data_IF_504096484584
#
_entry.id   IF_504096484584
#
_cell.length_a   1.000
_cell.length_b   1.000
_cell.length_c   1.000
_cell.angle_alpha   90.00
_cell.angle_beta   90.00
_cell.angle_gamma   90.00
#
_symmetry.space_group_name_H-M   'P 1'
#
loop_
_entity.id
_entity.type
_entity.pdbx_description
1 polymer ?
#
# COMPACT_ATOMS: atom_id res chain seq x y z
N UNK A 1 10.75 12.00 -0.82
CA UNK A 1 10.32 12.07 0.80
C UNK A 1 10.89 10.22 1.77
N UNK A 2 11.48 9.22 0.76
CA UNK A 2 12.05 8.20 1.29
C UNK A 2 13.57 8.46 1.50
N UNK A 3 14.31 9.15 1.23
CA UNK A 3 16.27 9.42 1.16
C UNK A 3 16.20 8.99 2.79
N UNK A 4 15.98 9.46 4.37
CA UNK A 4 15.91 8.78 5.30
C UNK A 4 16.17 7.87 5.29
N UNK A 5 14.59 6.80 5.44
CA UNK A 5 14.82 5.59 4.94
C UNK A 5 15.75 4.66 3.92
N UNK A 6 15.81 5.40 3.56
CA UNK A 6 16.99 4.48 2.24
C UNK A 6 18.26 4.31 3.07
N UNK A 7 18.56 5.49 3.71
CA UNK A 7 20.08 5.70 4.56
C UNK A 7 20.01 4.66 5.30
N UNK A 8 18.77 4.84 5.98
CA UNK A 8 18.58 3.41 7.21
C UNK A 8 18.83 2.11 7.00
N UNK A 9 18.26 1.97 5.96
CA UNK A 9 18.53 0.74 5.05
C UNK A 9 19.64 -0.09 4.72
N UNK A 10 20.22 1.42 4.22
CA UNK A 10 21.73 0.97 3.75
C UNK A 10 22.85 0.29 4.92
N UNK A 11 22.67 0.68 5.74
CA UNK A 11 22.86 0.32 7.50
C UNK A 11 22.55 -1.09 7.71
N UNK A 12 21.26 -1.33 7.39
CA UNK A 12 20.73 -2.79 7.64
C UNK A 12 21.34 -3.83 7.18
N UNK A 13 21.89 -4.81 7.90
CA UNK A 13 22.10 -6.38 8.21
C UNK A 13 21.42 -6.98 6.73
N UNK A 14 21.29 -8.09 5.74
CA UNK A 14 20.20 -8.81 4.91
C UNK A 14 19.40 -9.33 6.16
N UNK A 15 19.21 -10.15 7.15
CA UNK A 15 18.21 -10.25 7.87
C UNK A 15 17.49 -9.21 7.83
N UNK A 16 17.76 -8.14 8.78
CA UNK A 16 16.89 -6.75 8.77
C UNK A 16 16.15 -6.68 7.81
N UNK A 17 16.59 -6.44 6.55
CA UNK A 17 16.02 -6.16 4.84
C UNK A 17 14.74 -6.87 4.43
N UNK A 18 14.22 -8.13 5.25
CA UNK A 18 13.16 -8.93 4.99
C UNK A 18 12.35 -8.40 5.53
N UNK A 19 11.01 -7.83 4.65
CA UNK A 19 10.19 -7.07 5.16
C UNK A 19 8.81 -7.82 4.25
N UNK A 20 7.54 -7.75 5.19
CA UNK A 20 6.15 -7.39 4.81
C UNK A 20 5.79 -5.74 4.65
N UNK A 21 4.69 -5.91 3.46
CA UNK A 21 4.11 -4.80 3.05
C UNK A 21 2.33 -5.25 3.89
N UNK A 22 1.93 -4.19 4.85
CA UNK A 22 0.71 -3.95 5.58
C UNK A 22 0.03 -3.36 4.74
N UNK A 23 -1.13 -3.20 4.48
CA UNK A 23 -2.07 -2.72 4.04
C UNK A 23 -3.53 -2.42 4.73
N UNK A 24 -3.93 -1.07 4.75
CA UNK A 24 -5.07 -1.02 5.62
C UNK A 24 -5.80 -0.29 5.06
N UNK A 25 -7.20 0.23 5.03
CA UNK A 25 -7.94 1.46 4.73
C UNK A 25 -8.77 2.17 6.31
N UNK A 26 -8.53 3.58 6.35
CA UNK A 26 -8.66 4.55 6.96
C UNK A 26 -10.38 5.34 6.72
N UNK A 27 -11.70 5.40 7.05
CA UNK A 27 -12.20 6.93 6.70
C UNK A 27 -11.55 8.08 7.41
N UNK A 28 -11.91 9.10 6.70
CA UNK A 28 -11.78 10.09 6.71
C UNK A 28 -13.13 10.87 6.53
N UNK A 29 -12.64 11.85 7.30
CA UNK A 29 -14.01 12.98 7.28
C UNK A 29 -13.56 14.33 6.01
N UNK A 30 -14.91 13.81 5.31
CA UNK A 30 -15.05 15.14 3.90
C UNK A 30 -14.30 16.34 4.52
N UNK A 31 -13.22 16.88 3.72
CA UNK A 31 -12.62 18.14 3.92
C UNK A 31 -12.29 18.89 2.39
N UNK A 32 -12.47 19.99 2.08
CA UNK A 32 -11.88 21.00 0.95
C UNK A 32 -11.22 21.31 1.91
N UNK A 33 -9.87 21.70 1.58
CA UNK A 33 -8.92 22.90 2.24
C UNK A 33 -7.72 23.15 0.21
N UNK A 34 -7.48 24.60 0.69
CA UNK A 34 -6.87 24.70 -0.05
C UNK A 34 -5.50 25.47 -0.05
N UNK A 35 -4.52 24.66 -0.14
CA UNK A 35 -3.14 24.44 -0.24
C UNK A 35 -2.43 25.60 -0.94
N UNK A 36 -2.17 27.00 0.06
CA UNK A 36 -1.37 28.10 -0.85
C UNK A 36 0.13 27.87 -1.00
N UNK A 37 0.65 26.79 -0.98
CA UNK A 37 1.99 26.71 -0.57
C UNK A 37 2.12 26.08 -1.98
N UNK A 38 1.30 25.07 -2.42
CA UNK A 38 1.26 24.09 -3.70
C UNK A 38 0.32 24.76 -4.81
N UNK A 39 -0.36 26.03 -4.52
CA UNK A 39 -1.36 26.36 -5.41
C UNK A 39 -2.65 25.35 -5.46
N UNK A 40 -2.56 24.69 -4.74
CA UNK A 40 -3.83 23.84 -5.03
C UNK A 40 -5.11 22.99 -4.00
N UNK A 41 -6.05 22.72 -4.32
CA UNK A 41 -7.54 22.41 -3.50
C UNK A 41 -6.82 20.73 -3.38
N UNK A 42 -6.60 20.61 -2.19
CA UNK A 42 -7.12 19.56 -1.35
C UNK A 42 -8.00 18.45 -0.69
N UNK A 43 -8.02 17.58 -1.02
CA UNK A 43 -8.90 16.71 -0.12
C UNK A 43 -10.23 16.07 -0.97
N UNK A 44 -9.72 15.79 -2.27
CA UNK A 44 -10.14 14.83 -3.49
C UNK A 44 -9.12 13.56 -3.54
N UNK A 45 -10.10 12.44 -4.12
CA UNK A 45 -9.74 11.45 -4.68
C UNK A 45 -8.24 11.45 -5.58
N UNK A 46 -7.53 11.03 -4.68
CA UNK A 46 -6.09 11.03 -5.64
C UNK A 46 -5.57 9.14 -5.58
N UNK A 47 -4.94 8.79 -6.78
CA UNK A 47 -4.13 7.54 -6.74
C UNK A 47 -3.34 7.70 -7.37
N UNK A 48 -2.37 8.82 -6.79
CA UNK A 48 -0.93 8.69 -7.38
C UNK A 48 -0.47 8.93 -8.70
N UNK A 49 -0.12 8.15 -9.27
CA UNK A 49 0.45 7.77 -10.41
C UNK A 49 -0.65 7.58 -11.79
N UNK A 50 -1.61 6.65 -11.32
CA UNK A 50 -3.15 6.61 -12.00
C UNK A 50 -3.67 7.95 -12.13
N UNK A 51 -3.61 8.74 -11.08
CA UNK A 51 -4.08 10.28 -10.97
C UNK A 51 -5.30 10.48 -10.77
N UNK A 52 -6.44 11.28 -10.66
CA UNK A 52 -7.54 11.83 -10.18
C UNK A 52 -8.79 11.43 -10.91
N UNK A 53 -9.84 11.08 -10.97
CA UNK A 53 -10.88 11.39 -11.87
C UNK A 53 -11.34 12.52 -12.69
N UNK A 54 -10.61 12.62 -13.73
CA UNK A 54 -10.49 14.16 -14.20
C UNK A 54 -12.01 14.94 -14.81
N UNK A 55 -13.43 13.90 -14.84
CA UNK A 55 -14.72 14.39 -15.74
C UNK A 55 -15.34 14.72 -14.13
N UNK A 56 -15.39 14.46 -12.84
CA UNK A 56 -16.07 14.37 -12.04
C UNK A 56 -14.91 14.58 -10.38
N UNK A 57 -14.54 15.46 -10.21
CA UNK A 57 -13.66 14.96 -8.71
C UNK A 57 -14.70 15.05 -7.59
N UNK A 58 -13.68 13.83 -6.62
CA UNK A 58 -14.92 13.40 -5.70
C UNK A 58 -13.85 14.28 -4.61
N UNK A 59 -14.99 14.25 -3.44
CA UNK A 59 -14.09 14.17 -1.79
C UNK A 59 -13.74 13.00 -1.67
N UNK A 60 -12.07 13.11 -0.96
CA UNK A 60 -11.59 12.01 -0.40
C UNK A 60 -12.57 11.53 0.84
N UNK A 61 -12.69 10.11 1.04
CA UNK A 61 -13.63 10.23 2.58
C UNK A 61 -12.91 8.59 2.91
N UNK A 62 -11.97 8.19 2.31
CA UNK A 62 -11.15 7.33 2.84
C UNK A 62 -9.76 6.93 2.36
N UNK A 63 -8.70 6.52 3.06
CA UNK A 63 -7.34 6.74 2.89
C UNK A 63 -6.81 5.37 2.74
N UNK A 64 -6.14 4.69 1.96
CA UNK A 64 -5.84 3.45 1.68
C UNK A 64 -4.38 3.43 2.10
N UNK A 65 -3.43 3.16 3.09
CA UNK A 65 -2.28 3.55 3.45
C UNK A 65 -1.65 1.94 3.43
N UNK A 66 -0.12 1.95 2.36
CA UNK A 66 0.80 1.26 2.40
C UNK A 66 2.02 1.09 3.51
N UNK A 67 2.68 -0.05 4.09
CA UNK A 67 3.28 0.10 5.49
C UNK A 67 4.12 -1.22 4.98
N UNK A 68 5.49 -0.79 5.42
CA UNK A 68 6.97 -1.81 5.59
C UNK A 68 6.64 -2.21 6.56
N UNK A 69 6.79 -3.02 6.89
CA UNK A 69 7.08 -3.67 8.30
C UNK A 69 8.15 -5.02 8.14
N UNK A 70 9.65 -4.78 8.97
CA UNK A 70 10.43 -5.70 9.50
C UNK A 70 9.96 -7.18 9.66
N UNK A 71 10.46 -8.31 9.02
CA UNK A 71 10.11 -9.41 9.33
C UNK A 71 11.17 -10.20 10.50
N UNK A 72 12.12 -9.65 10.64
CA UNK A 72 13.25 -10.02 11.23
C UNK A 72 13.28 -9.32 12.60
N UNK A 73 13.06 -8.06 12.77
CA UNK A 73 13.46 -7.15 13.16
C UNK A 73 12.08 -5.74 13.35
N UNK A 74 11.94 -5.40 14.58
CA UNK A 74 10.72 -4.58 14.47
C UNK A 74 10.81 -3.06 14.39
N UNK A 75 10.70 -2.72 12.94
CA UNK A 75 10.40 -1.71 12.55
C UNK A 75 9.06 -1.20 11.95
N UNK A 76 9.55 -0.24 11.64
CA UNK A 76 7.75 -0.01 10.32
C UNK A 76 7.74 1.56 10.27
N UNK A 77 7.47 1.90 8.31
CA UNK A 77 7.45 2.74 7.79
C UNK A 77 6.25 2.99 6.89
N UNK A 78 5.27 3.85 6.91
CA UNK A 78 4.45 4.58 6.00
C UNK A 78 5.38 4.86 4.68
N UNK A 79 5.00 4.04 3.49
CA UNK A 79 5.56 4.01 2.05
C UNK A 79 4.38 4.83 1.40
N UNK A 80 3.37 4.76 0.84
CA UNK A 80 2.50 5.28 0.14
C UNK A 80 1.10 5.09 0.80
N UNK A 81 0.47 6.07 0.30
CA UNK A 81 -0.98 6.35 0.86
C UNK A 81 -2.11 7.11 -0.22
N UNK A 82 -3.04 6.59 -0.81
CA UNK A 82 -3.87 7.03 -1.91
C UNK A 82 -5.67 7.16 -0.85
N UNK A 83 -5.97 8.47 -1.58
CA UNK A 83 -7.34 8.60 -1.25
C UNK A 83 -8.37 8.39 -1.77
N UNK A 84 -9.42 7.84 -1.60
CA UNK A 84 -10.47 7.77 -2.36
C UNK A 84 -11.87 7.87 -2.01
N UNK A 85 -12.75 8.35 -2.42
CA UNK A 85 -14.21 8.06 -2.34
C UNK A 85 -15.06 6.87 -2.47
N UNK A 86 -14.68 6.70 -0.99
CA UNK A 86 -15.32 5.55 -0.50
C UNK A 86 -14.21 4.30 -0.36
N UNK A 87 -14.91 3.00 0.15
CA UNK A 87 -13.43 1.74 0.24
C UNK A 87 -12.89 1.41 -1.01
N UNK A 88 -11.61 1.17 -1.43
CA UNK A 88 -10.87 1.27 -2.67
C UNK A 88 -11.50 -0.54 -3.52
N UNK A 89 -11.99 -0.26 -4.60
CA UNK A 89 -12.00 -1.59 -4.91
C UNK A 89 -11.24 -2.34 -5.54
N UNK A 90 -11.05 -3.55 -5.69
CA UNK A 90 -10.37 -4.39 -5.74
C UNK A 90 -9.63 -4.42 -7.08
N UNK A 91 -10.13 -3.65 -8.11
CA UNK A 91 -9.78 -3.50 -9.64
C UNK A 91 -8.96 -2.34 -9.40
N UNK A 92 -8.88 -1.62 -8.39
CA UNK A 92 -7.77 -0.42 -8.15
C UNK A 92 -6.34 -0.69 -6.96
N UNK A 93 -6.97 -1.84 -5.88
CA UNK A 93 -6.24 -2.44 -5.08
C UNK A 93 -4.76 -3.42 -5.78
N UNK A 94 -5.13 -3.85 -7.06
CA UNK A 94 -3.69 -4.83 -7.28
C UNK A 94 -2.93 -4.09 -8.06
N UNK A 95 -3.05 -3.04 -8.52
CA UNK A 95 -2.37 -1.85 -9.62
C UNK A 95 -1.28 -0.86 -8.06
N UNK A 96 -2.26 -0.46 -7.28
CA UNK A 96 -1.71 0.25 -6.28
C UNK A 96 -0.76 -1.07 -5.69
N UNK A 97 -0.77 -2.05 -5.44
CA UNK A 97 -0.53 -3.31 -4.55
C UNK A 97 1.23 -3.69 -5.31
N UNK A 98 1.17 -3.63 -6.66
CA UNK A 98 2.01 -4.12 -7.32
C UNK A 98 3.22 -2.44 -7.83
N UNK A 99 2.71 -1.52 -7.87
CA UNK A 99 2.95 -0.19 -7.99
C UNK A 99 4.39 -0.23 -6.13
N UNK A 100 3.43 -0.42 -5.42
CA UNK A 100 4.09 -0.23 -3.85
C UNK A 100 5.10 -1.73 -4.08
N UNK A 101 5.16 -2.36 -4.25
CA UNK A 101 5.92 -4.15 -4.22
C UNK A 101 7.33 -3.40 -5.42
N UNK A 102 6.60 -2.76 -5.88
CA UNK A 102 7.92 -2.73 -7.44
C UNK A 102 9.09 -1.65 -6.49
N UNK A 103 8.67 -0.63 -6.07
CA UNK A 103 9.12 0.39 -5.25
C UNK A 103 10.04 -0.43 -4.37
N UNK A 104 9.65 -1.70 -3.85
CA UNK A 104 10.40 -1.98 -2.99
C UNK A 104 12.05 -2.57 -2.67
N UNK A 105 12.07 -3.69 -3.95
CA UNK A 105 14.13 -3.84 -4.34
C UNK A 105 14.68 -2.13 -4.48
N UNK A 106 14.06 -0.71 -4.84
CA UNK A 106 14.69 -0.03 -5.44
C UNK A 106 15.60 0.33 -3.98
N UNK A 107 15.17 0.54 -2.62
CA UNK A 107 15.18 0.70 -1.52
C UNK A 107 16.30 -0.31 -0.68
N UNK A 108 16.70 -1.53 -1.39
CA UNK A 108 17.42 -2.52 -0.96
C UNK A 108 16.87 -3.41 -0.04
N UNK A 109 15.69 -3.46 0.04
CA UNK A 109 14.48 -4.36 1.10
C UNK A 109 13.88 -5.68 0.33
N UNK A 110 13.82 -6.80 0.81
CA UNK A 110 13.59 -8.15 0.45
C UNK A 110 12.20 -8.36 0.43
N UNK A 111 11.15 -7.73 0.11
CA UNK A 111 9.57 -8.21 0.07
C UNK A 111 9.51 -9.70 -0.26
N UNK A 112 8.59 -10.11 1.10
CA UNK A 112 8.13 -11.55 1.22
C UNK A 112 6.82 -11.70 1.31
N UNK A 113 6.17 -10.75 1.88
CA UNK A 113 4.53 -11.11 2.43
C UNK A 113 3.75 -10.04 2.35
N UNK A 114 2.56 -9.89 2.01
CA UNK A 114 1.69 -8.94 1.86
C UNK A 114 0.62 -9.30 2.98
N UNK A 115 0.20 -8.61 3.62
CA UNK A 115 -0.84 -8.47 5.21
C UNK A 115 -1.97 -7.73 4.97
N UNK A 116 -3.42 -8.21 4.66
CA UNK A 116 -4.48 -6.85 5.15
C UNK A 116 -5.32 -7.35 6.12
N UNK A 117 -6.29 -6.81 6.10
CA UNK A 117 -7.11 -7.37 6.62
C UNK A 117 -8.17 -8.24 6.11
N UNK A 118 -9.24 -8.77 6.59
CA UNK A 118 -10.24 -9.43 6.11
C UNK A 118 -11.88 -8.63 5.22
N UNK A 119 -11.46 -7.66 5.21
CA UNK A 119 -12.61 -6.58 4.48
C UNK A 119 -13.04 -6.92 3.25
N UNK A 120 -14.01 -6.62 2.53
CA UNK A 120 -14.85 -7.17 1.05
C UNK A 120 -13.60 -6.94 0.03
N UNK A 121 -13.01 -5.99 0.19
CA UNK A 121 -12.09 -5.50 -1.33
C UNK A 121 -11.09 -6.24 -0.66
N UNK A 122 -10.40 -6.55 0.31
CA UNK A 122 -9.42 -7.39 0.45
C UNK A 122 -9.75 -8.60 0.15
N UNK A 123 -10.48 -9.07 0.09
CA UNK A 123 -11.06 -10.76 -0.13
C UNK A 123 -11.24 -10.73 -1.66
N UNK A 124 -11.41 -9.25 -2.36
CA UNK A 124 -12.13 -9.96 -3.73
C UNK A 124 -10.51 -9.59 -4.20
N UNK A 125 -9.49 -9.01 -3.67
CA UNK A 125 -8.08 -8.89 -4.63
C UNK A 125 -7.73 -9.95 -3.99
N UNK A 126 -7.45 -10.78 -2.65
CA UNK A 126 -7.59 -11.91 -2.90
C UNK A 126 -7.71 -12.96 -3.62
N UNK A 127 -9.17 -12.58 -4.06
CA UNK A 127 -9.53 -13.61 -5.17
C UNK A 127 -9.06 -13.27 -6.74
N UNK A 128 -8.74 -12.06 -6.91
CA UNK A 128 -7.97 -11.85 -8.22
C UNK A 128 -6.89 -12.39 -8.19
N UNK A 129 -6.05 -11.97 -7.13
CA UNK A 129 -4.52 -12.40 -7.30
C UNK A 129 -4.58 -13.95 -7.35
N UNK A 130 -5.50 -14.94 -7.52
CA UNK A 130 -5.86 -16.41 -7.63
C UNK A 130 -5.08 -17.36 -6.45
N UNK A 131 -4.81 -16.24 -5.05
CA UNK A 131 -4.41 -17.14 -3.71
C UNK A 131 -5.24 -18.30 -3.72
N UNK A 132 -4.78 -19.08 -3.26
CA UNK A 132 -5.89 -20.34 -2.64
C UNK A 132 -4.67 -20.62 -1.20
N UNK A 133 -5.63 -22.15 -0.78
CA UNK A 133 -5.05 -22.88 0.49
C UNK A 133 -3.26 -23.48 -0.01
N UNK A 134 -3.98 -24.08 -1.27
CA UNK A 134 -2.43 -25.34 -2.09
C UNK A 134 -1.40 -23.72 -2.36
N UNK A 135 -2.05 -22.87 -2.62
CA UNK A 135 -1.12 -21.60 -3.69
C UNK A 135 -1.50 -20.10 -2.92
N UNK A 136 -0.79 -20.13 -1.88
CA UNK A 136 -1.00 -19.07 -0.44
C UNK A 136 0.31 -17.83 -0.83
N UNK A 137 0.10 -17.61 -2.37
CA UNK A 137 1.40 -16.70 -2.74
C UNK A 137 0.81 -16.39 -4.19
N UNK A 138 1.55 -15.32 -4.91
CA UNK A 138 1.19 -14.98 -6.34
C UNK A 138 2.86 -14.34 -6.51
N UNK A 139 3.28 -13.90 -8.04
CA UNK A 139 4.06 -13.69 -8.42
C UNK A 139 4.27 -12.19 -8.94
N UNK A 140 4.86 -11.29 -8.59
CA UNK A 140 5.24 -9.61 -9.38
C UNK A 140 6.85 -10.12 -9.46
N UNK A 141 6.34 -9.49 -11.18
CA UNK A 141 7.54 -10.19 -11.90
C UNK A 141 8.33 -11.23 -11.58
N UNK A 142 9.22 -11.23 -11.16
CA UNK A 142 10.03 -11.90 -10.83
C UNK A 142 10.15 -12.88 -8.89
N UNK A 143 9.01 -11.72 -8.76
CA UNK A 143 9.30 -12.39 -6.71
C UNK A 143 8.40 -13.13 -6.26
N UNK A 144 8.34 -14.26 -5.58
CA UNK A 144 7.35 -14.89 -5.03
C UNK A 144 7.06 -14.06 -3.77
N UNK A 145 5.27 -14.12 -4.14
CA UNK A 145 5.14 -12.99 -2.05
C UNK A 145 4.06 -13.79 -2.03
N UNK A 146 4.08 -14.24 -0.58
CA UNK A 146 3.21 -14.90 -0.15
C UNK A 146 2.37 -13.93 0.22
N UNK A 147 0.72 -14.29 0.85
CA UNK A 147 -0.63 -13.29 0.94
C UNK A 147 -0.99 -14.06 2.25
N UNK A 148 -1.38 -12.97 3.16
CA UNK A 148 -1.90 -13.28 4.33
C UNK A 148 -3.13 -12.33 4.96
N UNK A 149 -4.11 -12.80 5.14
CA UNK A 149 -5.09 -12.18 5.71
C UNK A 149 -5.60 -12.43 7.00
N UNK A 150 -5.69 -11.24 7.98
CA UNK A 150 -5.65 -11.27 9.26
C UNK A 150 -6.96 -10.47 9.90
N UNK A 151 -7.35 -10.56 11.10
CA UNK A 151 -8.37 -10.20 11.75
C UNK A 151 -8.07 -8.79 11.83
N UNK A 152 -6.77 -8.91 12.42
CA UNK A 152 -6.57 -7.16 13.22
C UNK A 152 -5.25 -6.95 12.82
N UNK A 153 -4.85 -5.78 11.58
CA UNK A 153 -3.95 -4.76 11.52
C UNK A 153 -3.39 -3.79 12.68
N UNK A 154 -3.50 -4.36 14.11
CA UNK A 154 -3.28 -3.16 14.74
C UNK A 154 -1.61 -3.52 15.27
#
# INVERSE_FOLDING_TARGET
MMHLFEIKVSSMGLQEKVCAILLDEMALKASLQFNALDDQDEGFEDFGQIGRSPKHPKHATHALVFMLRGLSTKWKQPVSYYLSNGPVKAHMLVPLLYEVIRGVPAIGLVMKIVICDQGRNNRAMCSRLHITEEQPYFYCDSMKIFFCMILLIC
#
